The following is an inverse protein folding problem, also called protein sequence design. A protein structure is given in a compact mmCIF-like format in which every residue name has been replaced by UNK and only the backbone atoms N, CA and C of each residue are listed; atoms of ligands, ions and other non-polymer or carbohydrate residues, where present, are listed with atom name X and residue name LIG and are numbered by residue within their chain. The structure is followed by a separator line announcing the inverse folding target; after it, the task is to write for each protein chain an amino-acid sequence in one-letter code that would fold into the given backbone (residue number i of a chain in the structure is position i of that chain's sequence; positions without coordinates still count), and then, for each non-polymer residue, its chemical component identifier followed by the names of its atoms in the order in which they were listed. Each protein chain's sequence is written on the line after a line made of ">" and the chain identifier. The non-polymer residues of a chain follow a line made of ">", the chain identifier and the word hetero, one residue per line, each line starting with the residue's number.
data_IF_830061375899
#
_entry.id   IF_830061375899
#
_cell.length_a   1.000
_cell.length_b   1.000
_cell.length_c   1.000
_cell.angle_alpha   90.00
_cell.angle_beta   90.00
_cell.angle_gamma   90.00
#
_symmetry.space_group_name_H-M   'P 1'
#
loop_
_entity.id
_entity.type
_entity.pdbx_description
1 polymer ?
#
# COMPACT_ATOMS: atom_id res chain seq x y z
N UNK A 1 -2.85 15.48 20.06
CA UNK A 1 -1.69 15.86 19.63
C UNK A 1 -1.98 16.31 17.95
N UNK A 2 -1.74 17.45 17.06
CA UNK A 2 -1.80 17.85 15.78
C UNK A 2 -1.57 16.33 15.22
N UNK A 3 -2.02 16.17 14.21
CA UNK A 3 -1.61 15.43 12.82
C UNK A 3 -0.41 15.32 12.45
N UNK A 4 0.32 15.13 11.89
CA UNK A 4 1.96 15.14 11.10
C UNK A 4 1.31 15.79 9.68
N UNK A 5 2.50 16.83 8.93
CA UNK A 5 2.01 17.15 7.68
C UNK A 5 1.15 16.18 6.87
N UNK A 6 1.71 14.98 7.08
CA UNK A 6 1.34 13.62 5.83
C UNK A 6 -0.16 13.36 6.15
N UNK A 7 -0.80 13.44 7.60
CA UNK A 7 -1.95 12.85 7.48
C UNK A 7 -2.99 14.30 7.35
N UNK A 8 -2.52 15.07 6.77
CA UNK A 8 -3.41 16.17 6.41
C UNK A 8 -3.55 16.46 4.56
N UNK A 9 -2.27 15.32 4.02
CA UNK A 9 -2.55 15.33 2.13
C UNK A 9 -3.42 13.70 2.10
N UNK A 10 -3.84 13.31 3.21
CA UNK A 10 -5.04 12.51 2.53
C UNK A 10 -6.40 12.23 3.14
N UNK A 11 -7.17 12.44 2.46
CA UNK A 11 -8.31 12.29 3.63
C UNK A 11 -9.25 11.09 4.09
N UNK A 12 -9.15 10.92 5.81
CA UNK A 12 -8.73 9.92 6.10
C UNK A 12 -10.43 9.62 6.76
N UNK A 13 -11.04 10.72 7.23
CA UNK A 13 -12.08 10.61 7.66
C UNK A 13 -13.39 9.82 6.37
N UNK A 14 -14.85 8.95 7.48
CA UNK A 14 -15.87 8.03 6.74
C UNK A 14 -16.88 9.63 6.34
N UNK A 15 -17.23 9.49 5.64
CA UNK A 15 -18.33 10.24 5.37
C UNK A 15 -19.89 9.30 5.82
N UNK A 16 -20.56 10.40 6.39
CA UNK A 16 -21.73 9.87 6.83
C UNK A 16 -21.71 9.07 8.24
N UNK A 17 -23.17 8.23 8.73
CA UNK A 17 -22.67 7.94 9.97
C UNK A 17 -22.75 6.90 10.00
N UNK A 18 -22.80 5.51 9.03
CA UNK A 18 -21.73 4.26 9.11
C UNK A 18 -20.48 3.87 7.85
N UNK A 19 -20.01 3.52 7.73
CA UNK A 19 -19.20 3.09 6.78
C UNK A 19 -19.48 2.49 5.50
N UNK A 20 -20.45 1.61 5.77
CA UNK A 20 -21.73 1.71 4.56
C UNK A 20 -22.07 2.95 3.44
N UNK A 21 -22.01 3.52 3.98
CA UNK A 21 -22.72 5.36 3.76
C UNK A 21 -21.13 5.97 2.67
N UNK A 22 -20.59 5.90 3.43
CA UNK A 22 -18.97 6.47 2.75
C UNK A 22 -18.31 5.91 1.45
N UNK A 23 -18.07 7.00 0.43
CA UNK A 23 -17.44 6.97 -0.49
C UNK A 23 -16.32 5.97 -0.44
N UNK A 24 -16.27 5.35 -1.76
CA UNK A 24 -15.18 4.09 -1.49
C UNK A 24 -13.59 4.62 -2.40
N UNK A 25 -13.71 5.56 -2.72
CA UNK A 25 -12.78 6.38 -3.19
C UNK A 25 -12.41 8.30 -2.56
N UNK A 26 -11.75 8.63 -2.40
CA UNK A 26 -11.69 9.96 -2.03
C UNK A 26 -10.26 9.94 -2.51
N UNK A 27 -10.16 11.57 -3.24
CA UNK A 27 -9.06 12.21 -3.77
C UNK A 27 -9.15 14.17 -3.06
N UNK A 28 -7.80 14.10 -2.66
CA UNK A 28 -7.44 15.56 -2.64
C UNK A 28 -6.33 15.90 -3.16
N UNK A 29 -6.98 17.53 -3.68
CA UNK A 29 -6.14 18.06 -3.93
C UNK A 29 -5.35 19.13 -3.39
N UNK A 30 -4.20 19.23 -2.70
CA UNK A 30 -3.75 20.02 -1.96
C UNK A 30 -2.41 21.19 -2.89
N UNK A 31 -2.82 22.30 -2.45
CA UNK A 31 -1.87 23.47 -3.62
C UNK A 31 -1.16 24.18 -1.97
N UNK A 32 -0.03 24.19 -2.45
CA UNK A 32 1.02 24.82 -1.48
C UNK A 32 0.91 26.39 -1.67
N UNK A 33 1.76 26.70 -0.99
CA UNK A 33 1.63 28.67 -1.04
C UNK A 33 3.03 28.78 -2.06
N UNK A 34 3.87 28.20 -1.92
CA UNK A 34 5.09 28.30 -3.06
C UNK A 34 4.84 27.41 -4.12
N UNK A 35 3.27 27.15 -5.00
CA UNK A 35 3.12 26.18 -6.61
C UNK A 35 3.07 25.06 -6.57
N UNK A 36 3.67 24.55 -5.04
CA UNK A 36 3.68 23.05 -5.65
C UNK A 36 2.20 22.32 -5.02
N UNK A 37 1.84 21.35 -5.53
CA UNK A 37 0.69 20.77 -5.89
C UNK A 37 1.11 18.97 -5.17
N UNK A 38 0.15 18.59 -4.37
CA UNK A 38 -0.06 17.17 -3.77
C UNK A 38 -1.37 16.90 -4.06
N UNK A 39 -1.17 15.36 -4.51
CA UNK A 39 -2.21 14.94 -4.96
C UNK A 39 -2.42 13.35 -4.26
N UNK A 40 -3.64 13.21 -3.14
CA UNK A 40 -3.42 12.16 -1.74
C UNK A 40 -4.92 11.28 -2.46
N UNK A 41 -4.88 9.84 -2.40
CA UNK A 41 -5.67 9.11 -2.52
C UNK A 41 -5.95 8.31 -1.05
N UNK A 42 -7.27 7.92 -0.68
CA UNK A 42 -7.83 7.39 -0.34
C UNK A 42 -8.47 6.24 -0.64
N UNK A 43 -8.60 5.38 -0.18
CA UNK A 43 -9.41 4.03 -1.12
C UNK A 43 -9.70 2.81 0.05
N UNK A 44 -11.09 2.17 -0.48
CA UNK A 44 -11.56 1.07 0.21
C UNK A 44 -10.61 -0.26 -0.03
N UNK A 45 -9.71 -0.57 0.10
CA UNK A 45 -9.17 -1.85 -0.32
C UNK A 45 -9.82 -2.83 -0.93
N UNK A 46 -11.18 -2.91 -0.32
CA UNK A 46 -12.05 -4.14 -1.34
C UNK A 46 -11.64 -3.68 -2.72
N UNK A 47 -11.72 -2.59 -3.24
CA UNK A 47 -11.93 -2.50 -4.37
C UNK A 47 -10.50 -2.90 -5.40
N UNK A 48 -9.76 -3.02 -4.80
CA UNK A 48 -8.78 -3.81 -4.91
C UNK A 48 -7.13 -3.60 -4.60
N UNK A 49 -5.99 -3.98 -5.06
CA UNK A 49 -4.52 -3.77 -4.39
C UNK A 49 -4.24 -2.70 -5.34
N UNK A 50 -3.08 -2.24 -4.34
CA UNK A 50 -2.05 -1.02 -4.41
C UNK A 50 -1.30 -0.90 -6.22
N UNK A 51 -1.64 -2.68 -6.88
CA UNK A 51 -1.39 -2.11 -8.19
C UNK A 51 -2.79 -1.70 -9.12
N UNK A 52 -3.96 -2.09 -8.78
CA UNK A 52 -5.35 -2.05 -9.19
C UNK A 52 -5.23 -0.33 -8.81
N UNK A 53 -4.43 0.37 -8.13
CA UNK A 53 -5.03 1.54 -7.32
C UNK A 53 -3.50 2.71 -8.05
N UNK A 54 -2.78 1.67 -8.49
CA UNK A 54 -1.48 3.08 -9.32
C UNK A 54 -2.27 2.72 -10.71
N UNK A 55 -2.80 1.34 -11.29
CA UNK A 55 -3.63 1.66 -12.66
C UNK A 55 -4.79 2.55 -13.02
N UNK A 56 -5.83 3.23 -11.64
CA UNK A 56 -6.37 4.10 -11.52
C UNK A 56 -5.81 5.21 -11.70
N UNK A 57 -4.96 5.62 -10.94
CA UNK A 57 -4.74 6.51 -10.70
C UNK A 57 -3.62 7.19 -12.44
N UNK A 58 -2.99 6.30 -12.94
CA UNK A 58 -2.46 6.33 -14.24
C UNK A 58 -3.15 6.63 -15.12
N UNK A 59 -4.90 6.31 -15.47
CA UNK A 59 -5.59 6.17 -16.21
C UNK A 59 -6.19 7.41 -15.68
N UNK A 60 -6.84 8.40 -14.63
CA UNK A 60 -6.98 9.58 -14.21
C UNK A 60 -6.52 10.17 -14.84
N UNK A 61 -5.27 9.97 -14.21
CA UNK A 61 -3.85 11.18 -15.02
C UNK A 61 -4.18 11.32 -16.75
N UNK A 62 -4.32 10.38 -17.44
CA UNK A 62 -4.48 10.51 -19.10
C UNK A 62 -5.75 11.05 -19.59
N UNK A 63 -6.65 10.84 -18.72
CA UNK A 63 -7.88 11.13 -18.90
C UNK A 63 -8.17 12.99 -18.60
N UNK A 64 -7.60 13.32 -17.30
CA UNK A 64 -7.09 14.62 -17.41
C UNK A 64 -6.61 15.63 -18.02
N UNK A 65 -5.28 14.88 -19.09
CA UNK A 65 -4.49 15.08 -20.02
C UNK A 65 -6.30 15.46 -21.26
N UNK A 66 -6.80 15.10 -21.26
CA UNK A 66 -7.83 14.56 -22.93
C UNK A 66 -7.30 13.88 -23.15
N UNK A 67 -6.50 12.67 -22.97
CA UNK A 67 -6.58 11.65 -23.93
C UNK A 67 -7.58 10.81 -23.80
N UNK A 68 -8.49 9.95 -24.81
CA UNK A 68 -9.19 8.66 -24.45
C UNK A 68 -8.32 7.77 -23.66
N UNK A 69 -9.23 7.33 -22.08
CA UNK A 69 -8.94 6.75 -21.58
C UNK A 69 -9.51 5.17 -22.04
N UNK A 70 -7.84 4.19 -22.26
CA UNK A 70 -8.82 3.09 -22.89
C UNK A 70 -9.01 2.69 -21.64
N UNK A 71 -10.50 2.32 -21.67
CA UNK A 71 -11.84 1.70 -20.86
C UNK A 71 -10.92 0.27 -20.19
N UNK A 72 -10.60 0.39 -18.60
CA UNK A 72 -9.58 -1.14 -18.41
C UNK A 72 -11.03 -2.24 -18.98
N UNK A 73 -10.58 -2.72 -20.03
CA UNK A 73 -11.37 -4.25 -20.24
C UNK A 73 -11.45 -4.89 -18.86
N UNK A 74 -13.26 -4.55 -18.14
CA UNK A 74 -13.40 -5.33 -17.09
C UNK A 74 -13.01 -6.56 -17.66
N UNK A 75 -12.47 -7.70 -17.11
CA UNK A 75 -12.28 -9.03 -17.01
C UNK A 75 -13.66 -9.46 -16.73
N UNK A 76 -14.52 -9.97 -18.33
CA UNK A 76 -15.31 -10.50 -18.55
C UNK A 76 -15.87 -10.54 -17.20
N UNK A 77 -17.24 -10.55 -16.60
CA UNK A 77 -18.19 -11.34 -15.65
C UNK A 77 -18.38 -12.69 -16.40
N UNK A 78 -17.30 -13.78 -16.52
CA UNK A 78 -17.47 -14.72 -15.95
C UNK A 78 -17.40 -15.06 -14.36
N UNK A 79 -18.91 -15.26 -14.08
CA UNK A 79 -19.08 -15.64 -12.38
C UNK A 79 -17.72 -16.44 -12.06
N UNK A 80 -17.31 -15.40 -11.09
CA UNK A 80 -16.10 -16.03 -10.65
C UNK A 80 -15.90 -17.52 -10.46
N UNK A 81 -15.49 -18.38 -11.48
CA UNK A 81 -15.02 -19.22 -11.29
C UNK A 81 -14.42 -19.80 -9.89
N UNK A 82 -14.72 -19.85 -9.12
CA UNK A 82 -14.31 -20.46 -7.83
C UNK A 82 -14.81 -21.91 -7.78
N UNK A 83 -13.12 -22.39 -8.48
CA UNK A 83 -12.65 -23.49 -8.03
C UNK A 83 -13.03 -24.02 -6.71
N UNK A 84 -14.72 -24.72 -6.28
CA UNK A 84 -14.52 -25.24 -5.25
C UNK A 84 -13.92 -26.90 -5.47
N UNK A 85 -12.90 -26.07 -5.30
CA UNK A 85 -11.70 -27.43 -4.51
C UNK A 85 -12.56 -27.93 -3.19
N UNK A 86 -13.03 -28.82 -3.45
CA UNK A 86 -13.90 -29.69 -1.99
C UNK A 86 -12.85 -29.47 -0.97
N UNK A 87 -13.51 -29.59 0.10
CA UNK A 87 -12.83 -28.75 1.36
C UNK A 87 -12.60 -30.15 2.01
N UNK A 88 -11.06 -30.42 1.48
CA UNK A 88 -10.34 -31.38 2.33
C UNK A 88 -8.77 -30.63 2.99
N UNK A 89 -8.68 -29.07 2.46
CA UNK A 89 -7.43 -28.23 3.41
C UNK A 89 -8.13 -27.63 4.42
N UNK A 90 -8.17 -28.22 5.47
CA UNK A 90 -8.16 -27.16 6.64
C UNK A 90 -7.17 -25.80 6.53
N UNK A 91 -8.22 -24.73 6.15
CA UNK A 91 -7.90 -23.10 6.13
C UNK A 91 -6.93 -23.15 7.53
N UNK A 92 -6.00 -22.35 7.62
CA UNK A 92 -5.61 -21.69 9.07
C UNK A 92 -6.56 -21.19 9.58
N UNK A 93 -7.15 -21.59 11.04
CA UNK A 93 -7.83 -20.70 11.44
C UNK A 93 -7.83 -19.20 11.54
N UNK A 94 -8.76 -18.84 10.62
CA UNK A 94 -9.42 -17.51 10.71
C UNK A 94 -9.22 -17.33 11.74
N UNK A 95 -8.34 -15.98 12.18
CA UNK A 95 -9.34 -15.64 13.58
C UNK A 95 -9.98 -14.33 13.36
N UNK A 96 -11.23 -14.54 13.20
CA UNK A 96 -11.65 -13.06 12.94
C UNK A 96 -11.65 -11.92 14.02
N UNK A 97 -11.29 -10.88 13.52
CA UNK A 97 -10.44 -10.11 13.85
C UNK A 97 -12.04 -8.89 14.69
N UNK A 98 -11.81 -8.33 15.90
CA UNK A 98 -13.28 -7.69 15.79
C UNK A 98 -13.42 -6.56 14.93
N UNK A 99 -14.85 -5.89 14.57
CA UNK A 99 -14.92 -5.26 13.55
C UNK A 99 -13.99 -3.86 14.34
N UNK A 100 -13.40 -2.81 13.27
CA UNK A 100 -12.38 -1.57 13.38
C UNK A 100 -13.15 -0.49 14.23
N UNK A 101 -14.53 -0.63 14.29
CA UNK A 101 -15.60 0.20 14.06
C UNK A 101 -15.53 1.08 12.78
N UNK A 102 -16.31 2.50 12.75
CA UNK A 102 -16.35 2.65 11.78
C UNK A 102 -15.21 4.02 10.49
N UNK A 103 -14.31 3.58 10.63
CA UNK A 103 -13.01 3.90 10.54
C UNK A 103 -12.34 2.82 9.39
N UNK A 104 -11.87 3.23 8.39
CA UNK A 104 -11.21 2.51 7.38
C UNK A 104 -9.95 2.55 8.09
N UNK A 105 -9.44 3.34 8.35
CA UNK A 105 -7.88 2.83 9.16
C UNK A 105 -8.16 2.22 10.40
N UNK A 106 -7.15 1.37 11.20
CA UNK A 106 -7.15 0.85 12.42
C UNK A 106 -6.35 1.60 13.36
N UNK A 107 -7.45 1.91 14.44
CA UNK A 107 -7.42 2.49 15.56
C UNK A 107 -6.16 2.64 16.59
N UNK A 108 -4.83 2.50 15.56
CA UNK A 108 -3.73 1.83 16.88
C UNK A 108 -3.88 3.14 18.53
N UNK A 109 -3.84 2.04 19.45
CA UNK A 109 -3.92 2.82 20.92
C UNK A 109 -2.31 3.35 21.16
N UNK A 110 -1.43 2.93 19.99
CA UNK A 110 0.17 3.21 20.40
C UNK A 110 0.45 4.44 19.46
N UNK A 111 0.92 5.72 20.37
CA UNK A 111 1.36 6.77 19.08
C UNK A 111 2.53 6.33 18.19
N UNK A 112 2.42 6.06 17.08
CA UNK A 112 3.19 5.95 16.19
C UNK A 112 3.84 7.36 15.31
N UNK A 113 5.03 7.15 15.05
CA UNK A 113 5.56 8.05 14.31
C UNK A 113 6.50 7.32 12.81
N UNK A 114 5.86 8.20 11.48
CA UNK A 114 6.54 7.53 10.38
C UNK A 114 8.19 8.01 10.12
N UNK A 115 8.99 7.19 10.11
CA UNK A 115 10.27 7.55 9.54
C UNK A 115 10.66 6.92 8.08
N UNK A 116 11.49 8.07 7.20
CA UNK A 116 11.61 7.61 5.80
C UNK A 116 13.07 7.69 6.02
N UNK A 117 14.04 6.17 5.08
CA UNK A 117 15.47 5.64 4.87
C UNK A 117 14.82 5.90 3.43
N UNK A 118 16.08 6.79 3.38
CA UNK A 118 16.31 6.92 1.72
C UNK A 118 18.01 6.11 1.25
N UNK A 119 17.49 5.56 0.31
CA UNK A 119 18.30 4.40 -0.09
C UNK A 119 18.76 4.60 -1.63
N UNK A 120 19.89 4.98 -1.41
CA UNK A 120 20.54 5.78 -3.39
C UNK A 120 21.33 4.12 -3.89
N UNK A 121 20.94 4.39 -5.46
CA UNK A 121 20.75 2.77 -6.04
C UNK A 121 22.49 2.39 -5.58
N UNK A 122 23.65 2.88 -5.14
CA UNK A 122 25.00 2.56 -5.13
C UNK A 122 24.66 1.91 -3.75
N UNK A 123 24.31 2.66 -2.56
CA UNK A 123 23.79 1.71 -1.18
C UNK A 123 23.08 0.66 -1.49
N UNK A 124 22.02 0.54 -2.37
CA UNK A 124 21.16 -0.51 -2.68
C UNK A 124 21.62 -1.79 -3.24
N UNK A 125 22.79 -1.32 -4.33
CA UNK A 125 23.71 -2.15 -5.04
C UNK A 125 24.74 -2.99 -4.12
N UNK A 126 25.66 -2.19 -2.97
CA UNK A 126 25.97 -2.53 -1.98
C UNK A 126 25.50 -3.34 -0.48
N UNK A 127 24.34 -3.37 -0.37
CA UNK A 127 23.71 -4.15 0.46
C UNK A 127 22.78 -5.45 -0.30
N UNK A 128 22.52 -5.15 -1.08
CA UNK A 128 22.49 -6.61 -2.42
C UNK A 128 24.31 -7.50 -2.34
N UNK A 129 25.38 -6.86 -2.69
CA UNK A 129 26.73 -7.43 -3.02
C UNK A 129 26.97 -8.01 -1.31
N UNK A 130 27.11 -7.62 -0.35
CA UNK A 130 26.94 -8.00 0.56
C UNK A 130 26.27 -9.20 1.59
N UNK A 131 24.64 -9.31 0.69
CA UNK A 131 24.37 -10.47 1.07
C UNK A 131 24.39 -11.76 0.75
N UNK A 132 24.46 -11.43 -0.64
CA UNK A 132 24.66 -12.41 -1.78
C UNK A 132 26.18 -12.77 -2.31
N UNK A 133 26.96 -12.10 -1.94
CA UNK A 133 28.30 -12.28 -2.63
C UNK A 133 28.66 -12.08 -3.68
N UNK A 134 29.69 -12.24 -4.12
CA UNK A 134 30.46 -10.96 -5.59
C UNK A 134 29.88 -12.12 -6.41
N UNK A 135 29.67 -12.95 -7.04
CA UNK A 135 29.65 -14.02 -7.95
C UNK A 135 27.74 -14.48 -8.54
N UNK A 136 27.16 -13.56 -7.89
CA UNK A 136 25.41 -13.74 -8.31
C UNK A 136 25.78 -12.74 -9.79
N UNK A 137 25.78 -13.45 -10.89
CA UNK A 137 25.05 -13.25 -12.37
C UNK A 137 23.64 -12.69 -12.51
N UNK A 138 23.09 -11.56 -13.07
CA UNK A 138 22.16 -11.48 -13.68
C UNK A 138 20.52 -11.75 -13.15
N UNK A 139 20.60 -11.60 -11.79
CA UNK A 139 19.45 -11.48 -10.58
C UNK A 139 19.49 -10.59 -9.68
N UNK A 140 20.20 -9.26 -9.97
CA UNK A 140 20.59 -8.42 -8.41
C UNK A 140 19.55 -7.72 -8.85
N UNK A 141 18.79 -7.00 -9.37
CA UNK A 141 17.03 -6.28 -8.91
C UNK A 141 16.45 -7.09 -8.48
N UNK A 142 16.12 -8.52 -8.63
CA UNK A 142 14.88 -8.93 -8.21
C UNK A 142 14.77 -9.43 -6.84
N UNK A 143 16.32 -9.02 -6.46
CA UNK A 143 16.43 -9.79 -4.26
C UNK A 143 16.08 -8.36 -3.85
N UNK A 144 16.06 -7.25 -4.23
CA UNK A 144 16.39 -6.10 -3.40
C UNK A 144 14.97 -6.04 -2.49
N UNK A 145 13.94 -5.99 -2.96
CA UNK A 145 12.85 -6.44 -1.99
C UNK A 145 12.86 -7.22 -0.45
N UNK A 146 13.53 -8.74 -1.21
CA UNK A 146 13.79 -9.47 -0.27
C UNK A 146 15.01 -9.37 0.97
N UNK A 147 16.00 -8.47 0.42
CA UNK A 147 17.28 -7.85 1.43
C UNK A 147 16.89 -6.62 2.19
N UNK A 148 15.89 -5.57 1.91
CA UNK A 148 15.16 -5.08 2.49
C UNK A 148 14.48 -5.41 3.54
N UNK A 149 13.86 -5.91 3.09
CA UNK A 149 12.90 -6.84 4.38
C UNK A 149 13.84 -7.03 5.46
N UNK A 150 14.66 -8.44 5.36
CA UNK A 150 15.90 -9.30 5.71
C UNK A 150 16.43 -8.19 6.94
N UNK A 151 16.71 -7.06 6.33
CA UNK A 151 17.49 -5.98 7.08
C UNK A 151 17.05 -5.67 7.94
N UNK A 152 15.30 -4.83 7.64
CA UNK A 152 14.54 -4.33 8.46
C UNK A 152 13.59 -5.47 9.66
N UNK A 153 13.24 -6.71 9.06
CA UNK A 153 13.40 -7.69 9.85
C UNK A 153 14.66 -8.00 11.27
N UNK A 154 15.67 -8.15 10.56
CA UNK A 154 16.97 -8.23 11.72
C UNK A 154 16.97 -7.14 12.75
N UNK A 155 16.38 -5.78 12.13
CA UNK A 155 16.70 -4.20 12.84
C UNK A 155 15.51 -4.41 13.80
N UNK A 156 14.53 -4.43 13.58
CA UNK A 156 13.42 -4.68 14.49
C UNK A 156 13.27 -6.13 15.54
N UNK A 157 13.73 -6.76 15.47
CA UNK A 157 14.19 -7.97 15.65
C UNK A 157 15.15 -8.03 17.20
N UNK A 158 16.31 -7.42 16.78
CA UNK A 158 17.50 -6.75 17.69
C UNK A 158 16.62 -5.42 18.40
N UNK A 159 15.72 -4.38 18.21
CA UNK A 159 15.31 -3.66 18.88
C UNK A 159 13.88 -4.45 19.87
N UNK A 160 13.43 -5.40 19.83
CA UNK A 160 12.35 -5.95 20.10
C UNK A 160 13.48 -6.85 20.94
N UNK A 161 14.89 -7.36 20.98
CA UNK A 161 15.35 -8.31 21.71
C UNK A 161 15.07 -9.63 21.25
N UNK A 162 14.40 -10.16 20.63
CA UNK A 162 14.07 -11.63 19.96
C UNK A 162 15.61 -12.14 19.50
N UNK A 163 16.42 -11.48 19.44
CA UNK A 163 17.59 -11.88 18.45
C UNK A 163 18.99 -11.81 19.69
#
# INVERSE_FOLDING_TARGET
>A
GFPSLQDQLVYAHTLGPELGFSPLVFIQVTWFKCGGISVGLSWAHILGDVFSASKFMNVLGQYLQGKKAQVLAFPNQSSPKYLITSPTQESLPLKRVNLVGDHWVATTKCKMSTHFFNLSSTQLAQLVSKVHGPNENERRMGKCFEVISAIMWKALAKIRKEL
#
